data_IF_168039007248
#
_entry.id   IF_168039007248
#
_cell.length_a   1.000
_cell.length_b   1.000
_cell.length_c   1.000
_cell.angle_alpha   90.00
_cell.angle_beta   90.00
_cell.angle_gamma   90.00
#
_symmetry.space_group_name_H-M   'P 1'
#
loop_
_entity.id
_entity.type
_entity.pdbx_description
1 polymer ?
#
# COMPACT_ATOMS: atom_id res chain seq x y z
N UNK A 1 -7.73 -18.03 -17.07
CA UNK A 1 -7.64 -18.35 -16.32
C UNK A 1 -7.13 -17.33 -16.20
N UNK A 2 -6.79 -17.03 -16.22
CA UNK A 2 -6.53 -16.63 -15.77
C UNK A 2 -6.20 -15.77 -16.01
N UNK A 3 -6.39 -14.96 -15.28
CA UNK A 3 -5.90 -14.82 -15.13
C UNK A 3 -5.22 -14.07 -15.13
N UNK A 4 -6.17 -14.62 -14.66
CA UNK A 4 -4.40 -14.93 -14.38
C UNK A 4 -3.90 -13.23 -14.72
N UNK A 5 -4.07 -12.47 -16.06
CA UNK A 5 -3.82 -10.89 -15.68
C UNK A 5 -4.45 -10.00 -14.98
N UNK A 6 -3.17 -9.64 -14.04
CA UNK A 6 -3.78 -8.02 -13.54
C UNK A 6 -3.46 -7.28 -13.85
N UNK A 7 -4.33 -6.49 -14.13
CA UNK A 7 -4.15 -4.97 -14.21
C UNK A 7 -3.63 -3.87 -13.27
N UNK A 8 -3.52 -4.60 -11.85
CA UNK A 8 -2.78 -3.70 -11.12
C UNK A 8 -1.34 -4.19 -10.73
N UNK A 9 -0.60 -3.24 -10.90
CA UNK A 9 0.93 -3.28 -11.38
C UNK A 9 1.57 -4.13 -9.78
N UNK A 10 0.84 -3.68 -8.88
CA UNK A 10 0.99 -4.49 -7.44
C UNK A 10 1.17 -5.66 -7.13
N UNK A 11 -0.01 -5.98 -7.75
CA UNK A 11 0.16 -7.93 -8.00
C UNK A 11 1.44 -8.63 -8.01
N UNK A 12 2.29 -7.90 -9.22
CA UNK A 12 3.20 -8.20 -9.02
C UNK A 12 4.63 -8.77 -8.07
N UNK A 13 4.06 -8.01 -7.03
CA UNK A 13 4.87 -8.36 -5.93
C UNK A 13 4.68 -9.94 -5.38
N UNK A 14 3.43 -10.42 -5.79
CA UNK A 14 3.29 -11.84 -5.63
C UNK A 14 3.13 -12.43 -4.05
N UNK A 15 2.83 -11.66 -3.38
CA UNK A 15 2.81 -11.38 -1.88
C UNK A 15 1.52 -11.22 -1.02
N UNK A 16 0.66 -12.30 -0.93
CA UNK A 16 -0.72 -11.98 -0.21
C UNK A 16 -0.54 -10.76 0.87
N UNK A 17 0.41 -11.15 1.66
CA UNK A 17 0.43 -9.93 2.74
C UNK A 17 0.50 -8.66 2.60
N UNK A 18 1.31 -8.59 1.90
CA UNK A 18 1.88 -7.04 1.02
C UNK A 18 1.04 -6.32 0.10
N UNK A 19 0.10 -7.54 -0.50
CA UNK A 19 -0.69 -7.02 -1.61
C UNK A 19 -2.20 -6.35 -0.33
N UNK A 20 -2.23 -7.32 0.61
CA UNK A 20 -3.37 -7.03 2.00
C UNK A 20 -3.08 -5.36 2.61
N UNK A 21 -1.78 -4.98 2.38
CA UNK A 21 -0.99 -4.03 2.98
C UNK A 21 -1.41 -2.82 1.73
N UNK A 22 -1.23 -3.19 0.40
CA UNK A 22 -1.39 -2.61 -0.26
C UNK A 22 -2.96 -2.10 -0.79
N UNK A 23 -3.70 -2.91 -0.13
CA UNK A 23 -5.05 -2.39 -0.56
C UNK A 23 -5.62 -1.51 0.78
N UNK A 24 -5.09 -1.85 1.95
CA UNK A 24 -5.43 -0.94 2.94
C UNK A 24 -5.15 0.11 2.90
N UNK A 25 -4.02 0.11 2.48
CA UNK A 25 -3.18 1.92 2.22
C UNK A 25 -4.08 2.66 1.52
N UNK A 26 -4.30 1.96 0.10
CA UNK A 26 -4.76 2.82 -1.12
C UNK A 26 -6.40 3.16 -0.29
N UNK A 27 -6.75 2.48 0.46
CA UNK A 27 -8.53 2.99 1.41
C UNK A 27 -8.27 3.85 2.08
N UNK A 28 -6.83 3.66 2.92
CA UNK A 28 -6.83 4.98 3.73
C UNK A 28 -6.76 6.54 3.35
N UNK A 29 -5.60 6.11 1.80
CA UNK A 29 -5.15 7.35 1.20
C UNK A 29 -6.69 8.16 0.64
N UNK A 30 -7.71 7.12 0.54
CA UNK A 30 -8.80 7.93 -0.05
C UNK A 30 -9.59 8.53 1.04
N UNK A 31 -9.70 8.11 2.06
CA UNK A 31 -10.38 8.19 2.99
C UNK A 31 -9.75 9.65 3.66
N UNK A 32 -8.45 9.75 3.56
CA UNK A 32 -7.69 11.13 3.70
C UNK A 32 -8.11 12.30 2.54
N UNK A 33 -7.88 11.81 1.56
CA UNK A 33 -8.27 13.24 0.89
C UNK A 33 -9.53 12.94 0.80
N UNK A 34 -10.29 12.61 1.21
CA UNK A 34 -12.00 12.73 0.97
C UNK A 34 -11.99 13.59 2.61
N UNK A 35 -11.61 13.59 3.16
CA UNK A 35 -11.60 14.19 4.92
C UNK A 35 -10.51 14.35 5.27
N UNK A 36 -9.52 15.14 5.01
CA UNK A 36 -8.01 15.18 5.58
C UNK A 36 -8.08 15.41 7.10
N UNK A 37 -8.83 15.18 8.25
CA UNK A 37 -8.89 15.04 9.45
C UNK A 37 -9.32 13.91 9.91
N UNK A 38 -9.42 13.20 8.83
CA UNK A 38 -10.08 11.58 9.41
C UNK A 38 -8.65 11.40 9.77
N UNK A 39 -8.57 11.19 11.61
CA UNK A 39 -7.28 10.61 12.34
C UNK A 39 -7.62 9.20 12.12
N UNK A 40 -8.37 8.03 11.78
CA UNK A 40 -8.50 6.93 11.76
C UNK A 40 -7.78 6.50 10.96
N UNK A 41 -7.81 7.49 9.61
CA UNK A 41 -7.65 7.29 8.55
C UNK A 41 -5.80 7.31 8.67
N UNK A 42 -5.47 8.58 9.19
CA UNK A 42 -4.53 9.19 9.25
C UNK A 42 -3.25 8.20 10.04
N UNK A 43 -3.90 7.31 11.27
CA UNK A 43 -3.11 6.40 11.91
C UNK A 43 -2.95 5.56 11.17
N UNK A 44 -4.33 4.68 10.66
CA UNK A 44 -3.78 3.50 9.54
C UNK A 44 -3.01 3.80 8.53
N UNK A 45 -2.63 4.99 7.78
CA UNK A 45 -1.62 5.08 6.82
C UNK A 45 -0.70 5.05 7.61
N UNK A 46 -0.18 5.29 8.68
CA UNK A 46 1.31 5.34 9.40
C UNK A 46 1.24 4.32 9.90
N UNK A 47 0.39 3.42 10.26
CA UNK A 47 0.86 2.41 10.57
C UNK A 47 1.02 1.21 9.55
N UNK A 48 0.69 1.34 8.18
CA UNK A 48 0.80 0.80 7.47
C UNK A 48 2.04 1.01 6.33
N UNK A 49 2.71 2.30 6.98
CA UNK A 49 4.03 2.55 5.89
C UNK A 49 5.06 2.06 7.35
N UNK A 50 4.66 2.18 8.60
CA UNK A 50 5.84 1.41 9.91
C UNK A 50 5.95 0.08 8.97
N UNK A 51 4.85 -0.61 8.41
CA UNK A 51 4.97 -2.28 7.92
C UNK A 51 5.68 -2.13 6.92
N UNK A 52 5.77 -1.09 5.55
CA UNK A 52 6.73 -0.84 4.93
C UNK A 52 8.05 -1.03 4.98
N UNK A 53 8.33 0.09 5.92
CA UNK A 53 9.29 0.44 5.95
C UNK A 53 10.06 -0.39 6.84
N UNK A 54 9.55 -1.33 7.53
CA UNK A 54 10.25 -2.66 8.86
C UNK A 54 10.77 -3.59 7.64
N UNK A 55 11.33 -4.55 8.81
CA UNK A 55 12.14 -5.68 8.72
C UNK A 55 10.88 -6.55 7.90
N UNK A 56 10.10 -7.06 7.92
CA UNK A 56 9.05 -7.67 7.68
C UNK A 56 9.24 -7.62 6.30
N UNK A 57 8.73 -6.24 5.80
CA UNK A 57 8.35 -6.22 4.48
C UNK A 57 9.75 -6.42 3.50
N UNK A 58 11.09 -6.13 3.83
CA UNK A 58 11.83 -6.33 3.44
C UNK A 58 12.63 -7.59 2.95
N UNK A 59 11.70 -8.50 3.65
CA UNK A 59 12.35 -10.48 3.73
C UNK A 59 11.58 -10.33 2.51
N UNK A 60 10.18 -9.90 2.62
CA UNK A 60 9.05 -10.50 1.65
C UNK A 60 9.15 -9.94 0.32
N UNK A 61 10.10 -9.16 0.05
CA UNK A 61 10.08 -8.53 -1.38
C UNK A 61 11.18 -7.13 -1.21
N UNK A 62 11.91 -7.45 -2.30
CA UNK A 62 13.04 -6.60 -2.93
C UNK A 62 12.87 -4.84 -3.82
N UNK A 63 11.48 -4.96 -3.17
CA UNK A 63 11.03 -3.60 -3.92
C UNK A 63 11.23 -2.62 -3.05
N UNK A 64 11.52 -1.22 -3.22
CA UNK A 64 11.99 0.10 -2.65
C UNK A 64 10.97 0.63 -1.93
N UNK A 65 10.28 0.05 -0.34
CA UNK A 65 9.04 0.62 0.22
C UNK A 65 8.80 2.32 0.03
N UNK A 66 10.03 3.47 0.06
CA UNK A 66 9.60 4.53 -0.69
C UNK A 66 9.10 4.55 -2.02
N UNK A 67 9.34 3.85 -2.60
CA UNK A 67 9.19 4.35 -4.29
C UNK A 67 8.01 3.36 -4.03
N UNK A 68 7.47 2.45 -3.43
CA UNK A 68 6.21 1.80 -3.27
C UNK A 68 5.09 3.26 -2.69
N UNK A 69 5.48 3.58 -1.57
CA UNK A 69 4.26 4.61 -0.97
C UNK A 69 4.27 5.76 -1.71
N UNK A 70 5.30 6.39 -2.78
CA UNK A 70 4.69 7.44 -3.55
C UNK A 70 4.22 7.32 -4.54
N UNK A 71 3.83 5.75 -4.90
CA UNK A 71 3.24 5.53 -6.05
C UNK A 71 1.68 5.52 -5.43
N UNK A 72 2.08 5.27 -4.55
CA UNK A 72 0.36 4.82 -3.76
C UNK A 72 -0.02 6.19 -3.49
N UNK A 73 1.00 6.52 -3.26
CA UNK A 73 0.40 8.10 -2.76
C UNK A 73 -0.37 9.37 -4.11
N UNK A 74 0.49 8.81 -5.01
CA UNK A 74 0.47 9.39 -6.26
C UNK A 74 -1.16 8.86 -6.79
N UNK A 75 -1.51 7.54 -6.86
CA UNK A 75 -2.48 7.20 -7.26
C UNK A 75 -3.93 8.00 -7.00
N UNK A 76 -4.35 9.01 -5.45
CA UNK A 76 -5.16 9.20 -4.87
C UNK A 76 -5.16 10.97 -5.20
N UNK A 77 -4.22 11.56 -5.56
CA UNK A 77 -4.41 12.55 -5.68
C UNK A 77 -5.20 13.28 -6.92
#
# INVERSE_FOLDING_TARGET
MSKAISEDPYEALGNAIILQAVKDYRVALKKIKANPKNRTALDEALTIEKFFRGPLYSVLTSVDPEFLISKLRAEVK
#
